data_IF_290117953947
#
_entry.id   IF_290117953947
#
_cell.length_a   1.000
_cell.length_b   1.000
_cell.length_c   1.000
_cell.angle_alpha   90.00
_cell.angle_beta   90.00
_cell.angle_gamma   90.00
#
_symmetry.space_group_name_H-M   'P 1'
#
loop_
_entity.id
_entity.type
_entity.pdbx_description
1 polymer ?
#
# COMPACT_ATOMS: atom_id res chain seq x y z
N UNK A 1 -10.92 -17.78 -0.58
CA UNK A 1 -9.07 -17.76 -0.22
C UNK A 1 -8.58 -16.90 -1.42
N UNK A 2 -7.68 -15.90 -0.85
CA UNK A 2 -6.93 -15.34 -1.78
C UNK A 2 -6.51 -15.46 -2.95
N UNK A 3 -6.49 -14.94 -4.08
CA UNK A 3 -5.56 -15.30 -5.46
C UNK A 3 -4.86 -13.99 -5.93
N UNK A 4 -3.97 -13.91 -6.11
CA UNK A 4 -3.06 -13.14 -7.08
C UNK A 4 -3.38 -12.46 -7.83
N UNK A 5 -3.65 -14.10 -9.01
CA UNK A 5 -4.17 -14.29 -10.50
C UNK A 5 -5.21 -13.91 -10.49
N UNK A 6 -6.06 -13.85 -9.72
CA UNK A 6 -7.62 -14.28 -9.51
C UNK A 6 -8.56 -12.78 -9.08
N UNK A 7 -8.17 -12.24 -7.83
CA UNK A 7 -8.33 -11.50 -7.32
C UNK A 7 -7.85 -9.86 -7.70
N UNK A 8 -6.67 -9.73 -8.13
CA UNK A 8 -5.86 -8.42 -8.57
C UNK A 8 -5.96 -8.48 -10.03
N UNK A 9 -6.63 -9.19 -10.88
CA UNK A 9 -6.65 -8.85 -11.89
C UNK A 9 -7.25 -8.07 -12.53
N UNK A 10 -8.69 -7.96 -11.60
CA UNK A 10 -9.61 -6.77 -12.09
C UNK A 10 -9.96 -6.51 -10.31
N UNK A 11 -10.23 -5.39 -10.05
CA UNK A 11 -10.18 -4.93 -8.72
C UNK A 11 -11.68 -4.10 -8.28
N UNK A 12 -12.19 -4.97 -7.21
CA UNK A 12 -13.88 -4.47 -7.28
C UNK A 12 -13.69 -2.55 -7.24
N UNK A 13 -14.81 -2.23 -7.57
CA UNK A 13 -15.05 -0.47 -7.31
C UNK A 13 -15.76 -0.34 -6.94
N UNK A 14 -16.10 -0.70 -5.71
CA UNK A 14 -16.95 -0.45 -4.52
C UNK A 14 -15.67 -0.47 -3.45
N UNK A 15 -15.55 0.66 -2.61
CA UNK A 15 -14.64 0.78 -1.54
C UNK A 15 -14.51 -0.13 -0.27
N UNK A 16 -15.76 -0.69 0.11
CA UNK A 16 -15.92 -1.84 0.85
C UNK A 16 -15.60 -3.17 0.51
N UNK A 17 -15.66 -3.61 -1.08
CA UNK A 17 -15.58 -4.26 -1.43
C UNK A 17 -14.07 -4.64 -1.61
N UNK A 18 -13.13 -3.59 -1.77
CA UNK A 18 -11.88 -3.37 -2.05
C UNK A 18 -10.99 -4.14 -0.48
N UNK A 19 -12.39 -3.07 1.06
CA UNK A 19 -11.27 -3.57 2.43
C UNK A 19 -11.90 -5.03 2.88
N UNK A 20 -12.74 -5.75 1.83
CA UNK A 20 -12.47 -7.06 2.37
C UNK A 20 -11.67 -7.43 1.35
N UNK A 21 -10.97 -7.58 0.11
CA UNK A 21 -10.10 -7.97 -0.34
C UNK A 21 -8.90 -7.74 0.49
N UNK A 22 -8.70 -6.58 0.79
CA UNK A 22 -7.45 -6.19 2.14
C UNK A 22 -7.60 -7.35 3.18
N UNK A 23 -8.99 -7.80 3.54
CA UNK A 23 -9.17 -8.49 4.86
C UNK A 23 -8.49 -10.19 4.25
N UNK A 24 -9.09 -10.33 2.95
CA UNK A 24 -8.81 -12.37 2.86
C UNK A 24 -7.12 -12.04 2.31
N UNK A 25 -6.21 -10.79 1.64
CA UNK A 25 -5.22 -10.96 1.81
C UNK A 25 -4.22 -10.90 3.38
N UNK A 26 -4.95 -10.32 4.17
CA UNK A 26 -4.20 -10.59 5.83
C UNK A 26 -4.33 -11.71 6.38
N UNK A 27 -6.15 -12.47 5.97
CA UNK A 27 -6.04 -13.60 6.72
C UNK A 27 -4.66 -14.73 6.19
N UNK A 28 -4.92 -14.68 4.85
CA UNK A 28 -4.30 -16.37 3.85
C UNK A 28 -3.25 -16.04 3.91
N UNK A 29 -2.29 -14.85 4.13
CA UNK A 29 -0.95 -14.48 4.06
C UNK A 29 -0.44 -14.54 5.33
N UNK A 30 -1.09 -14.66 6.53
CA UNK A 30 -1.00 -14.81 7.98
C UNK A 30 -0.51 -13.31 8.52
N UNK A 31 -0.52 -12.16 7.70
CA UNK A 31 -0.35 -11.11 7.92
C UNK A 31 -1.74 -10.07 8.79
N UNK A 32 -1.50 -10.57 10.41
CA UNK A 32 -2.56 -10.01 11.46
C UNK A 32 -1.92 -9.70 12.22
N UNK A 33 -2.83 -8.12 12.92
CA UNK A 33 -2.17 -8.14 14.32
C UNK A 33 -2.74 -8.81 15.68
N UNK A 34 -1.93 -9.19 16.44
CA UNK A 34 -2.27 -9.95 17.51
C UNK A 34 -2.63 -8.23 18.42
N UNK A 35 -3.88 -9.25 18.67
CA UNK A 35 -4.47 -8.35 20.30
C UNK A 35 -4.79 -6.65 19.84
N UNK A 36 -5.42 -6.44 18.87
CA UNK A 36 -6.05 -5.19 18.40
C UNK A 36 -7.53 -4.98 19.00
N UNK A 37 -7.75 -4.07 19.96
CA UNK A 37 -9.05 -4.24 20.20
C UNK A 37 -9.93 -3.21 19.39
N UNK A 38 -10.57 -3.95 18.79
CA UNK A 38 -11.57 -3.29 17.78
C UNK A 38 -12.74 -2.21 18.71
N UNK A 39 -13.44 -2.38 19.63
CA UNK A 39 -14.54 -1.20 20.38
C UNK A 39 -13.25 -0.14 20.68
N UNK A 40 -12.13 0.09 20.53
CA UNK A 40 -11.33 0.79 20.91
C UNK A 40 -11.13 1.84 19.94
N UNK A 41 -10.46 0.68 18.68
CA UNK A 41 -10.15 1.71 17.62
C UNK A 41 -11.53 2.39 17.12
N UNK A 42 -12.59 1.27 16.76
CA UNK A 42 -13.64 2.45 16.58
C UNK A 42 -14.36 3.32 17.47
N UNK A 43 -13.77 3.10 18.72
CA UNK A 43 -13.73 4.82 19.55
C UNK A 43 -13.79 5.85 18.85
N UNK A 44 -12.10 5.31 18.98
CA UNK A 44 -10.97 6.43 18.58
C UNK A 44 -10.74 6.92 16.98
N UNK A 45 -11.39 6.43 16.35
CA UNK A 45 -12.14 6.88 14.88
C UNK A 45 -12.98 7.42 15.32
N UNK A 46 -14.45 7.76 15.70
CA UNK A 46 -15.43 8.48 16.00
C UNK A 46 -14.75 9.77 16.64
N UNK A 47 -13.97 9.08 17.43
CA UNK A 47 -13.32 10.56 18.42
C UNK A 47 -12.26 11.70 17.55
N UNK A 48 -11.33 11.36 16.17
CA UNK A 48 -11.27 11.64 15.31
C UNK A 48 -12.30 12.27 14.12
N UNK A 49 -13.35 11.64 13.96
CA UNK A 49 -14.03 12.59 13.31
C UNK A 49 -15.05 13.40 13.37
N UNK A 50 -15.15 13.34 15.20
CA UNK A 50 -16.21 14.68 16.03
C UNK A 50 -14.74 15.41 15.80
N UNK A 51 -13.75 15.74 16.49
CA UNK A 51 -12.62 16.42 16.33
C UNK A 51 -12.14 17.01 15.27
N UNK A 52 -12.26 16.11 14.07
CA UNK A 52 -11.96 16.98 12.37
C UNK A 52 -13.51 17.52 12.27
N UNK A 53 -14.47 17.98 12.72
CA UNK A 53 -15.68 18.02 12.04
C UNK A 53 -16.19 17.69 10.40
N UNK A 54 -16.06 16.24 10.30
CA UNK A 54 -16.18 15.32 9.34
C UNK A 54 -16.22 13.96 9.45
N UNK A 55 -16.96 12.90 8.45
CA UNK A 55 -16.96 11.80 8.41
C UNK A 55 -15.82 11.50 7.48
N UNK A 56 -14.86 9.88 8.07
CA UNK A 56 -13.69 9.62 7.51
C UNK A 56 -14.71 8.87 6.14
N UNK A 57 -13.66 8.95 4.96
CA UNK A 57 -13.79 8.10 3.80
C UNK A 57 -13.89 6.24 4.29
N UNK A 58 -14.97 5.49 3.74
CA UNK A 58 -15.41 4.40 4.25
C UNK A 58 -14.01 3.65 4.36
N UNK A 59 -13.18 3.51 3.26
CA UNK A 59 -11.52 2.49 3.26
C UNK A 59 -10.63 3.27 4.50
N UNK A 60 -10.87 4.60 4.57
CA UNK A 60 -9.66 4.96 5.52
C UNK A 60 -10.32 4.98 6.88
N UNK A 61 -11.56 5.00 6.96
CA UNK A 61 -12.35 4.23 8.28
C UNK A 61 -11.94 3.19 8.57
N UNK A 62 -12.03 2.03 7.77
CA UNK A 62 -11.87 0.45 7.67
C UNK A 62 -10.52 0.21 8.11
N UNK A 63 -9.94 0.65 7.79
CA UNK A 63 -8.03 0.60 7.50
C UNK A 63 -7.65 0.92 9.06
N UNK A 64 -8.32 1.59 10.08
CA UNK A 64 -8.09 2.54 11.28
C UNK A 64 -8.83 1.54 12.46
N UNK A 65 -9.93 1.65 11.50
CA UNK A 65 -10.46 0.18 12.73
C UNK A 65 -10.30 -1.36 12.87
N UNK A 66 -9.78 -1.88 11.53
CA UNK A 66 -9.55 -3.55 11.44
C UNK A 66 -8.15 -3.30 11.41
N UNK A 67 -7.68 -2.64 10.57
CA UNK A 67 -6.08 -3.01 10.51
C UNK A 67 -4.83 -2.24 11.49
N UNK A 68 -5.25 -0.67 12.09
CA UNK A 68 -4.92 -0.26 12.91
C UNK A 68 -3.69 0.54 12.84
N UNK A 69 -3.15 1.65 13.15
CA UNK A 69 -2.24 2.52 13.13
C UNK A 69 -0.45 1.81 13.51
N UNK A 70 -0.93 0.65 14.25
CA UNK A 70 0.39 -0.03 14.93
C UNK A 70 1.21 -0.42 14.12
N UNK A 71 2.70 -0.53 14.70
CA UNK A 71 3.70 -1.32 13.83
C UNK A 71 3.70 -2.96 13.29
N UNK A 72 2.89 -3.80 14.12
CA UNK A 72 2.91 -4.63 13.92
C UNK A 72 2.89 -5.47 12.48
N UNK A 73 2.04 -5.00 11.48
CA UNK A 73 1.42 -5.54 10.28
C UNK A 73 1.67 -4.10 9.49
N UNK A 74 1.11 -3.02 9.61
CA UNK A 74 1.64 -1.75 8.83
C UNK A 74 2.63 -0.67 9.71
N UNK A 75 3.11 0.22 9.11
CA UNK A 75 4.46 1.16 10.03
C UNK A 75 5.88 0.72 9.88
N UNK A 76 6.09 0.23 9.16
CA UNK A 76 7.26 -0.09 8.36
C UNK A 76 7.96 1.02 7.90
N UNK A 77 7.52 0.85 6.54
CA UNK A 77 8.35 1.91 5.36
C UNK A 77 7.29 3.35 5.26
N UNK A 78 6.39 3.03 5.77
CA UNK A 78 4.98 4.18 5.74
C UNK A 78 4.02 3.77 6.71
N UNK A 79 3.61 5.00 7.58
CA UNK A 79 2.69 4.66 9.06
C UNK A 79 1.31 5.01 8.58
N UNK A 80 0.42 4.69 8.72
CA UNK A 80 -0.81 5.34 8.65
C UNK A 80 -1.49 5.60 10.25
N UNK A 81 -1.20 7.16 9.56
CA UNK A 81 -1.50 8.39 10.79
C UNK A 81 -2.22 7.66 11.95
N UNK A 82 -2.36 7.70 12.87
CA UNK A 82 -3.12 7.24 14.52
C UNK A 82 -4.32 8.08 14.08
N UNK A 83 -5.42 7.62 14.71
CA UNK A 83 -6.69 8.87 14.59
C UNK A 83 -6.44 9.93 15.54
N UNK A 84 -6.06 9.79 16.82
CA UNK A 84 -5.95 10.68 17.31
C UNK A 84 -4.71 12.05 17.16
N UNK A 85 -3.97 11.62 15.92
CA UNK A 85 -3.09 12.29 15.35
C UNK A 85 -3.38 12.86 13.93
N UNK A 86 -4.66 12.16 13.52
CA UNK A 86 -5.34 12.63 12.13
C UNK A 86 -4.94 14.37 12.28
N UNK A 87 -4.75 15.01 10.98
CA UNK A 87 -5.03 16.56 11.02
C UNK A 87 -5.09 17.25 9.34
N UNK A 88 -6.23 18.02 9.64
CA UNK A 88 -6.07 18.91 7.83
C UNK A 88 -4.91 19.83 8.14
N UNK A 89 -4.04 19.53 6.88
CA UNK A 89 -2.97 20.68 6.80
C UNK A 89 -3.65 22.05 6.44
N UNK A 90 -2.44 23.01 6.37
CA UNK A 90 -3.02 24.18 6.01
C UNK A 90 -3.54 24.97 4.50
N UNK A 91 -3.33 23.37 4.02
CA UNK A 91 -3.80 23.66 2.60
C UNK A 91 -5.17 22.79 2.82
N UNK A 92 -5.95 22.37 3.31
CA UNK A 92 -7.33 21.41 3.46
C UNK A 92 -6.70 20.24 2.71
N UNK A 93 -5.90 19.61 3.32
CA UNK A 93 -5.49 17.78 3.05
C UNK A 93 -5.42 16.96 4.28
N UNK A 94 -6.77 16.40 4.41
CA UNK A 94 -6.56 15.28 5.45
C UNK A 94 -5.67 14.38 5.04
N UNK A 95 -4.53 14.56 5.89
CA UNK A 95 -3.54 13.36 5.63
C UNK A 95 -3.67 12.09 7.08
N UNK A 96 -3.34 11.16 5.80
CA UNK A 96 -3.72 9.74 6.69
C UNK A 96 -2.26 8.43 6.36
N UNK A 97 -1.47 9.01 5.88
CA UNK A 97 -0.35 7.76 5.54
C UNK A 97 1.02 9.62 5.49
N UNK A 98 2.25 8.90 6.24
CA UNK A 98 3.58 9.56 6.22
C UNK A 98 4.81 8.40 6.34
N UNK A 99 5.78 8.73 5.06
CA UNK A 99 6.84 7.82 5.13
C UNK A 99 7.57 7.76 6.69
N UNK A 100 8.40 6.94 6.91
CA UNK A 100 8.86 6.64 8.14
C UNK A 100 10.23 7.51 8.64
N UNK A 101 10.62 8.43 7.43
CA UNK A 101 11.64 8.94 7.84
C UNK A 101 11.19 10.76 7.33
N UNK A 102 9.85 10.70 7.37
CA UNK A 102 8.88 11.93 7.24
C UNK A 102 9.20 12.75 5.26
N UNK A 103 9.64 11.72 4.60
CA UNK A 103 10.20 12.17 3.13
C UNK A 103 9.29 12.71 2.33
N UNK A 104 7.81 11.80 2.61
CA UNK A 104 6.31 11.87 1.65
C UNK A 104 5.29 11.95 2.57
N UNK A 105 4.21 12.70 2.37
CA UNK A 105 3.21 12.49 3.59
C UNK A 105 1.84 12.57 2.18
N UNK A 106 1.14 11.21 1.77
CA UNK A 106 -0.41 11.20 1.43
C UNK A 106 -1.47 11.47 2.20
N UNK A 107 -2.36 12.15 1.51
CA UNK A 107 -4.02 12.52 1.96
C UNK A 107 -5.22 12.64 1.07
N UNK A 108 -6.10 13.06 1.33
CA UNK A 108 -7.34 13.39 0.89
C UNK A 108 -7.59 14.84 0.91
N UNK A 109 -8.37 15.39 -0.23
CA UNK A 109 -8.44 16.90 -0.04
C UNK A 109 -9.88 16.99 0.61
N UNK A 110 -10.23 17.60 1.65
CA UNK A 110 -11.14 17.56 2.50
C UNK A 110 -12.40 17.88 1.69
N UNK A 111 -12.60 19.35 0.90
CA UNK A 111 -13.58 19.17 -0.50
C UNK A 111 -13.89 17.51 -1.23
N UNK A 112 -12.95 16.85 -1.73
CA UNK A 112 -13.10 15.78 -2.34
C UNK A 112 -13.54 14.18 -1.46
N UNK A 113 -13.65 15.05 0.37
CA UNK A 113 -13.95 13.68 1.15
C UNK A 113 -14.88 13.32 1.30
N UNK A 114 -16.15 13.67 0.85
CA UNK A 114 -17.94 13.22 0.83
C UNK A 114 -17.52 11.97 -0.67
N UNK A 115 -16.38 12.02 -1.30
CA UNK A 115 -16.87 11.01 -2.47
C UNK A 115 -16.74 9.86 -2.20
N UNK A 116 -17.40 8.89 -2.73
CA UNK A 116 -17.47 7.37 -1.87
C UNK A 116 -16.06 6.77 -1.92
N UNK A 117 -14.94 6.75 -2.85
CA UNK A 117 -13.58 6.55 -2.74
C UNK A 117 -12.86 7.78 -3.41
N UNK A 118 -12.61 8.38 -2.63
CA UNK A 118 -12.16 10.13 -2.68
C UNK A 118 -10.36 9.72 -3.36
N UNK A 119 -9.72 10.51 -4.27
CA UNK A 119 -8.47 10.62 -5.23
C UNK A 119 -7.88 10.80 -3.74
N UNK A 120 -6.29 10.10 -4.28
CA UNK A 120 -5.06 10.36 -3.27
C UNK A 120 -4.34 11.30 -3.86
N UNK A 121 -4.00 12.36 -3.25
CA UNK A 121 -2.65 13.53 -3.62
C UNK A 121 -1.53 12.96 -2.44
N UNK A 122 -0.62 12.86 -3.00
CA UNK A 122 1.00 13.38 -2.45
C UNK A 122 1.88 13.95 -2.27
N UNK A 123 2.47 14.39 -1.39
CA UNK A 123 3.71 15.59 -1.30
C UNK A 123 5.23 15.38 -0.79
N UNK A 124 6.09 15.58 -1.86
CA UNK A 124 7.14 15.40 -1.17
C UNK A 124 7.78 16.30 -0.51
N UNK A 125 8.49 16.08 0.72
CA UNK A 125 9.09 17.03 2.10
C UNK A 125 10.15 17.22 1.54
N UNK A 126 11.23 16.93 0.81
CA UNK A 126 12.36 17.06 0.70
C UNK A 126 12.48 18.71 -0.10
N UNK A 127 11.84 18.03 -1.39
CA UNK A 127 11.67 19.39 -2.51
C UNK A 127 11.01 20.14 -1.67
N UNK A 128 10.22 20.42 -0.67
CA UNK A 128 8.57 21.12 -0.54
C UNK A 128 7.88 21.67 -1.71
N UNK A 129 7.20 20.42 -2.48
CA UNK A 129 6.83 20.18 -3.61
C UNK A 129 5.49 21.09 -2.91
N UNK A 130 4.39 20.97 -4.11
CA UNK A 130 3.10 21.24 -4.26
C UNK A 130 2.53 20.00 -3.86
N UNK A 131 1.18 19.44 -3.55
CA UNK A 131 0.83 18.44 -3.69
C UNK A 131 0.17 17.84 -5.18
N UNK A 132 0.98 16.46 -5.31
CA UNK A 132 0.35 16.29 -6.50
C UNK A 132 -0.51 14.84 -6.42
N UNK A 133 -1.15 14.76 -7.83
CA UNK A 133 -1.74 13.05 -7.76
C UNK A 133 -0.95 12.08 -7.26
N UNK A 134 -1.92 10.75 -6.68
CA UNK A 134 -1.18 10.14 -6.82
C UNK A 134 -1.53 8.43 -7.20
N UNK A 135 -2.99 8.38 -6.72
CA UNK A 135 -4.00 7.40 -6.73
C UNK A 135 -5.86 8.02 -6.81
N UNK A 136 -6.46 6.86 -7.90
CA UNK A 136 -7.45 8.13 -8.51
C UNK A 136 -8.49 7.74 -7.18
N UNK A 137 -8.34 6.52 -6.40
CA UNK A 137 -8.86 5.86 -5.26
C UNK A 137 -8.25 5.79 -4.20
N UNK A 138 -8.65 6.11 -2.97
CA UNK A 138 -8.34 5.70 -1.69
C UNK A 138 -8.21 4.46 -1.04
N UNK A 139 -8.75 3.53 -1.83
CA UNK A 139 -9.25 2.31 -1.15
C UNK A 139 -8.17 1.47 -1.64
N UNK A 140 -7.91 1.32 -3.19
CA UNK A 140 -6.89 0.88 -3.56
C UNK A 140 -5.17 1.11 -3.19
N UNK A 141 -5.24 2.62 -2.84
CA UNK A 141 -4.32 2.93 -2.26
C UNK A 141 -3.91 2.11 -0.80
N UNK A 142 -5.05 2.16 -0.21
CA UNK A 142 -4.78 1.63 0.89
C UNK A 142 -4.93 -0.19 0.61
N UNK A 143 -5.10 -0.59 -0.17
CA UNK A 143 -4.64 -2.21 -0.59
C UNK A 143 -3.10 -2.24 -1.31
N UNK A 144 -2.69 -1.19 -1.69
CA UNK A 144 -1.17 -0.98 -2.13
C UNK A 144 -0.24 -0.95 -0.99
N UNK A 145 -0.51 0.20 -0.06
CA UNK A 145 -0.23 0.45 0.81
C UNK A 145 0.16 -1.06 1.66
N UNK A 146 -1.31 -1.40 2.00
CA UNK A 146 -1.23 -2.69 3.13
C UNK A 146 0.09 -4.22 2.43
N UNK A 147 -0.02 -4.27 0.98
CA UNK A 147 0.61 -5.18 0.17
C UNK A 147 2.58 -4.58 0.72
N UNK A 148 2.44 -3.47 -0.35
CA UNK A 148 3.96 -2.88 0.50
C UNK A 148 4.60 -3.37 1.81
N UNK A 149 3.77 -2.74 2.95
CA UNK A 149 4.11 -3.00 4.43
C UNK A 149 4.04 -4.24 4.69
N UNK A 150 3.27 -5.48 4.14
CA UNK A 150 3.16 -6.79 4.08
C UNK A 150 4.59 -7.42 4.03
N UNK A 151 5.21 -7.22 2.70
CA UNK A 151 6.06 -7.41 1.97
C UNK A 151 7.43 -6.97 2.86
N UNK A 152 7.58 -5.65 3.74
CA UNK A 152 8.66 -5.42 4.35
C UNK A 152 8.83 -6.20 6.00
N UNK A 153 7.46 -6.46 6.14
CA UNK A 153 7.44 -7.50 7.20
C UNK A 153 8.90 -8.58 7.50
N UNK A 154 9.71 -8.66 9.10
CA UNK A 154 10.39 -9.48 8.78
C UNK A 154 10.09 -11.36 8.97
N UNK A 155 9.03 -12.08 8.94
CA UNK A 155 8.52 -13.14 8.43
C UNK A 155 8.13 -13.41 6.74
N UNK A 156 8.48 -12.27 5.85
CA UNK A 156 7.90 -12.17 5.00
C UNK A 156 8.60 -12.95 4.03
N UNK A 157 8.47 -13.82 3.60
CA UNK A 157 9.02 -14.13 2.29
C UNK A 157 9.34 -13.57 0.95
N UNK A 158 10.65 -13.07 1.05
CA UNK A 158 10.42 -11.64 -0.14
C UNK A 158 12.31 -11.98 -0.58
N UNK A 159 12.46 -11.71 -1.58
CA UNK A 159 13.63 -11.72 -2.30
C UNK A 159 13.89 -10.17 -3.29
N UNK A 160 15.08 -9.63 -3.36
CA UNK A 160 14.90 -8.55 -4.68
C UNK A 160 15.91 -8.09 -5.29
N UNK A 161 15.81 -7.86 -6.30
CA UNK A 161 17.06 -7.74 -7.07
C UNK A 161 17.22 -6.29 -8.16
N UNK A 162 18.11 -5.93 -8.12
CA UNK A 162 18.50 -4.22 -8.60
C UNK A 162 18.26 -4.70 -10.32
N UNK A 163 17.79 -3.64 -10.58
CA UNK A 163 17.58 -3.57 -12.51
C UNK A 163 18.99 -2.57 -12.82
N UNK A 164 19.68 -3.32 -13.01
CA UNK A 164 21.33 -1.88 -13.89
C UNK A 164 20.82 -1.67 -14.77
N UNK A 165 19.66 -2.43 -16.11
CA UNK A 165 19.76 -2.12 -17.22
C UNK A 165 18.16 -1.68 -17.49
N UNK A 166 17.50 -1.46 -16.56
CA UNK A 166 15.47 -1.47 -16.15
C UNK A 166 14.93 -2.34 -16.56
N UNK A 167 13.42 -2.64 -16.47
CA UNK A 167 12.56 -3.72 -16.22
C UNK A 167 13.42 -4.37 -17.39
N UNK A 168 13.32 -6.12 -16.97
CA UNK A 168 13.71 -7.35 -17.87
C UNK A 168 12.50 -7.53 -18.98
N UNK A 169 12.25 -7.93 -20.17
CA UNK A 169 11.41 -8.79 -21.06
C UNK A 169 10.19 -9.71 -20.15
N UNK A 170 11.17 -10.49 -19.29
CA UNK A 170 10.34 -11.66 -18.84
C UNK A 170 9.07 -11.16 -17.68
N UNK A 171 9.24 -9.31 -17.08
CA UNK A 171 8.37 -8.99 -17.11
C UNK A 171 6.72 -8.67 -18.22
N UNK A 172 7.18 -8.82 -19.34
CA UNK A 172 6.04 -8.59 -19.80
C UNK A 172 4.93 -9.70 -20.30
N UNK A 173 5.77 -11.05 -20.15
CA UNK A 173 5.20 -12.76 -20.19
C UNK A 173 4.02 -12.83 -18.44
N UNK A 174 4.17 -11.49 -17.58
CA UNK A 174 3.86 -12.11 -16.28
C UNK A 174 1.97 -11.17 -16.38
N UNK A 175 1.14 -11.82 -15.77
CA UNK A 175 0.02 -11.39 -15.68
C UNK A 175 0.24 -9.72 -14.81
N UNK A 176 -0.45 -8.75 -15.53
CA UNK A 176 -0.60 -7.57 -15.08
C UNK A 176 -1.96 -7.13 -13.85
N UNK A 177 -1.49 -7.06 -12.65
CA UNK A 177 -2.39 -6.67 -11.92
C UNK A 177 -3.32 -5.32 -12.27
N UNK A 178 -4.35 -5.10 -11.72
CA UNK A 178 -5.08 -3.89 -11.63
C UNK A 178 -5.27 -2.89 -10.72
N UNK A 179 -3.67 -2.88 -10.08
CA UNK A 179 -3.21 -1.72 -8.95
C UNK A 179 -2.53 -0.89 -9.97
N UNK A 180 -3.23 0.23 -10.06
CA UNK A 180 -3.09 1.06 -10.97
C UNK A 180 -1.30 1.28 -11.10
N UNK A 181 -0.57 2.10 -11.54
CA UNK A 181 0.83 3.21 -11.89
C UNK A 181 0.79 4.00 -11.04
N UNK A 182 1.36 4.03 -10.18
CA UNK A 182 1.69 5.45 -8.93
C UNK A 182 3.33 5.92 -9.19
N UNK A 183 3.27 7.20 -8.71
CA UNK A 183 4.45 7.67 -8.76
C UNK A 183 5.33 6.54 -7.83
N UNK A 184 6.81 6.36 -8.51
CA UNK A 184 7.65 5.79 -7.80
C UNK A 184 8.38 6.85 -6.79
N UNK A 185 7.86 7.69 -5.64
CA UNK A 185 8.17 8.98 -4.67
C UNK A 185 9.42 8.77 -4.82
N UNK A 186 10.49 8.08 -4.55
CA UNK A 186 12.12 8.87 -4.27
C UNK A 186 12.80 8.56 -5.24
N UNK A 187 12.18 8.66 -6.73
CA UNK A 187 12.60 9.32 -7.73
C UNK A 187 11.69 9.69 -9.09
N UNK A 188 10.75 10.62 -8.46
CA UNK A 188 9.26 10.46 -9.32
C UNK A 188 8.87 11.27 -10.71
N UNK A 189 10.29 11.13 -11.11
CA UNK A 189 10.32 11.78 -12.37
C UNK A 189 10.60 10.60 -13.79
N UNK A 190 10.53 9.37 -12.90
CA UNK A 190 11.16 8.00 -13.33
C UNK A 190 9.60 7.28 -13.63
N UNK A 191 10.35 6.14 -14.17
CA UNK A 191 8.98 4.73 -14.62
C UNK A 191 8.13 4.94 -12.99
N UNK A 192 7.03 5.01 -13.21
CA UNK A 192 6.40 4.62 -12.15
C UNK A 192 6.52 3.09 -11.45
N UNK A 193 5.42 2.97 -9.95
CA UNK A 193 6.10 1.80 -9.37
C UNK A 193 4.52 0.89 -10.29
N UNK A 194 4.76 -0.61 -10.27
CA UNK A 194 4.21 -1.44 -11.29
C UNK A 194 4.16 -2.86 -10.80
N UNK A 195 2.70 -3.59 -10.61
CA UNK A 195 2.31 -4.57 -9.82
C UNK A 195 2.16 -6.15 -10.91
N UNK A 196 3.06 -6.74 -10.85
CA UNK A 196 2.96 -8.13 -11.74
C UNK A 196 2.21 -9.21 -10.59
N UNK A 197 1.37 -10.23 -11.13
CA UNK A 197 1.01 -11.28 -10.35
C UNK A 197 1.84 -12.85 -11.00
N UNK A 198 2.22 -13.62 -9.70
CA UNK A 198 2.53 -15.01 -10.34
C UNK A 198 1.54 -15.71 -9.30
N UNK A 199 1.26 -17.40 -9.29
CA UNK A 199 0.71 -18.06 -8.75
C UNK A 199 1.55 -17.59 -7.53
N UNK A 200 0.33 -17.61 -6.28
CA UNK A 200 0.86 -16.98 -5.40
C UNK A 200 2.00 -15.65 -4.45
N UNK A 201 2.38 -15.28 -5.06
CA UNK A 201 3.66 -14.58 -5.65
C UNK A 201 3.20 -13.00 -6.22
N UNK A 202 3.63 -12.11 -5.78
CA UNK A 202 3.54 -10.47 -5.97
C UNK A 202 4.76 -10.39 -6.28
N UNK A 203 4.93 -9.79 -7.94
CA UNK A 203 5.82 -9.23 -8.05
C UNK A 203 5.95 -7.28 -8.15
N UNK A 204 6.90 -6.74 -7.77
CA UNK A 204 6.76 -5.52 -7.67
C UNK A 204 7.97 -4.57 -8.39
N UNK A 205 7.29 -3.81 -9.64
CA UNK A 205 8.74 -3.19 -10.25
C UNK A 205 8.78 -2.05 -9.87
N UNK A 206 9.59 -1.05 -8.70
CA UNK A 206 9.83 -0.04 -8.50
C UNK A 206 10.90 0.99 -9.12
N UNK A 207 9.91 1.79 -10.17
CA UNK A 207 10.42 2.63 -11.35
C UNK A 207 11.43 2.24 -12.23
N UNK A 208 11.43 0.63 -12.67
CA UNK A 208 12.59 -0.31 -13.35
C UNK A 208 13.95 0.17 -12.79
N UNK A 209 13.98 0.27 -11.60
CA UNK A 209 15.42 0.27 -10.42
C UNK A 209 15.71 -1.02 -9.61
N UNK A 210 14.10 -1.42 -8.96
CA UNK A 210 14.09 -2.76 -8.22
C UNK A 210 13.23 -3.46 -8.50
N UNK A 211 13.29 -4.52 -8.45
CA UNK A 211 12.02 -6.07 -8.82
C UNK A 211 12.22 -6.28 -7.19
N UNK A 212 11.41 -6.87 -6.61
CA UNK A 212 10.77 -7.29 -5.44
C UNK A 212 9.48 -8.85 -5.77
N UNK A 213 10.24 -9.81 -5.61
CA UNK A 213 9.17 -10.63 -5.31
C UNK A 213 8.68 -11.07 -3.71
N UNK A 214 7.48 -11.18 -3.50
CA UNK A 214 6.76 -11.51 -2.46
C UNK A 214 6.18 -12.58 -2.05
N UNK A 215 6.52 -13.55 -1.95
CA UNK A 215 5.43 -15.16 -1.86
C UNK A 215 5.13 -15.21 -0.53
N UNK A 216 3.75 -16.13 -0.60
CA UNK A 216 3.17 -16.81 0.60
C UNK A 216 4.31 -17.81 1.36
N UNK A 217 5.30 -18.45 0.55
CA UNK A 217 6.21 -19.10 0.69
C UNK A 217 7.31 -19.00 0.27
N UNK A 218 8.89 -19.96 0.71
CA UNK A 218 9.46 -19.54 0.12
C UNK A 218 9.96 -20.17 -1.14
N UNK A 219 8.89 -21.26 -1.62
CA UNK A 219 9.07 -22.05 -2.81
C UNK A 219 8.28 -20.92 -4.05
N UNK A 220 6.94 -19.91 -3.56
CA UNK A 220 6.66 -19.00 -4.00
C UNK A 220 7.85 -18.08 -4.78
N UNK A 221 8.40 -17.55 -3.75
CA UNK A 221 9.67 -16.61 -4.52
C UNK A 221 10.40 -17.43 -5.04
N UNK A 222 11.18 -18.56 -4.95
CA UNK A 222 11.54 -19.47 -6.03
C UNK A 222 11.84 -19.61 -6.93
N UNK A 223 10.23 -19.70 -7.33
CA UNK A 223 9.92 -19.86 -8.68
C UNK A 223 9.57 -18.05 -9.96
N UNK A 224 9.38 -16.71 -8.29
CA UNK A 224 9.58 -15.90 -9.31
C UNK A 224 11.43 -15.98 -9.98
N UNK A 225 11.86 -16.18 -9.32
CA UNK A 225 13.45 -16.30 -9.36
C UNK A 225 14.37 -17.08 -10.69
N UNK A 226 13.15 -18.02 -11.02
CA UNK A 226 13.80 -18.82 -12.01
C UNK A 226 13.06 -18.41 -13.41
N UNK A 227 12.08 -17.67 -13.24
CA UNK A 227 11.10 -17.10 -14.24
C UNK A 227 11.70 -15.35 -14.66
N UNK A 228 12.32 -15.09 -13.79
CA UNK A 228 13.26 -13.51 -14.28
C UNK A 228 14.55 -13.63 -13.77
N UNK A 229 14.99 -13.09 -14.83
CA UNK A 229 16.35 -13.38 -14.96
C UNK A 229 16.86 -11.31 -13.51
N UNK A 230 18.03 -12.06 -12.55
CA UNK A 230 18.29 -11.13 -11.48
C UNK A 230 19.22 -11.95 -10.85
N UNK A 231 20.04 -10.74 -9.81
CA UNK A 231 20.87 -11.51 -8.62
C UNK A 231 20.36 -11.04 -7.57
N UNK A 232 19.24 -12.15 -7.14
CA UNK A 232 17.57 -12.08 -6.36
C UNK A 232 18.78 -12.41 -4.97
N UNK A 233 18.33 -11.28 -3.62
CA UNK A 233 18.91 -11.27 -2.63
C UNK A 233 17.78 -11.30 -1.66
N UNK A 234 18.09 -11.73 0.11
CA UNK A 234 17.11 -11.53 0.96
C UNK A 234 17.27 -9.71 0.97
N UNK A 235 15.91 -8.99 1.30
CA UNK A 235 16.07 -7.50 1.92
C UNK A 235 16.32 -7.85 2.97
N UNK A 236 17.91 -7.19 3.63
CA UNK A 236 18.36 -7.08 4.93
C UNK A 236 17.65 -7.10 5.81
N UNK A 237 17.23 -7.73 7.09
CA UNK A 237 16.96 -7.84 8.78
C UNK A 237 17.15 -6.14 8.77
#
# INVERSE_FOLDING_TARGET
MFSVTGDLVELPDDAAAVCELISSFLESWNVTQPGLDLSLAENEVREAEYRLGLALPVALRWMLTNVGAGHNVIGRQDFLVHPRCLEIDDQGVLVYRVENQHCAKWGVRVDEIGYLDPPVIWKDLQAGAEWCSYQQRLSVDLLEMVFNEAMLSPEANVLQTELASGAPPELDSLPRLAIPEHVFWPLPEGPPVRWYGMRDCLIRNDGDVWLWAFGRTADDVNRATRAIPGEWTRSQE
#
